data_IF_788274693544
#
_entry.id   IF_788274693544
#
_cell.length_a   1.000
_cell.length_b   1.000
_cell.length_c   1.000
_cell.angle_alpha   90.00
_cell.angle_beta   90.00
_cell.angle_gamma   90.00
#
_symmetry.space_group_name_H-M   'P 1'
#
loop_
_entity.id
_entity.type
_entity.pdbx_description
1 polymer ?
#
# COMPACT_ATOMS: atom_id res chain seq x y z
N UNK A 1 -14.51 2.77 7.34
CA UNK A 1 -14.98 3.06 5.98
C UNK A 1 -13.34 2.96 5.29
N UNK A 2 -14.02 3.04 3.87
CA UNK A 2 -12.71 2.50 2.66
C UNK A 2 -11.41 4.13 2.32
N UNK A 3 -12.75 5.16 2.58
CA UNK A 3 -11.72 6.32 2.81
C UNK A 3 -10.76 6.38 3.41
N UNK A 4 -11.14 6.31 5.33
CA UNK A 4 -10.41 6.18 5.75
C UNK A 4 -8.83 5.10 5.58
N UNK A 5 -8.91 4.33 5.19
CA UNK A 5 -8.49 3.33 4.98
C UNK A 5 -7.11 3.50 3.70
N UNK A 6 -7.62 4.10 2.92
CA UNK A 6 -7.06 4.93 1.87
C UNK A 6 -6.18 6.19 2.31
N UNK A 7 -6.50 6.54 2.76
CA UNK A 7 -6.03 8.25 3.39
C UNK A 7 -4.59 7.52 4.51
N UNK A 8 -5.16 6.54 5.24
CA UNK A 8 -4.17 5.99 6.27
C UNK A 8 -2.90 5.12 5.44
N UNK A 9 -3.32 4.81 4.22
CA UNK A 9 -1.83 3.85 3.99
C UNK A 9 -1.26 5.34 2.98
N UNK A 10 -2.03 6.13 2.13
CA UNK A 10 -1.26 6.99 1.80
C UNK A 10 -0.10 8.34 2.67
N UNK A 11 -0.52 7.97 3.98
CA UNK A 11 0.32 8.39 4.61
C UNK A 11 1.65 7.92 5.25
N UNK A 12 1.13 6.45 5.45
CA UNK A 12 2.25 5.20 5.39
C UNK A 12 3.05 5.44 4.59
N UNK A 13 2.45 5.33 3.33
CA UNK A 13 3.47 4.70 2.07
C UNK A 13 4.28 6.12 2.00
N UNK A 14 3.98 7.68 2.24
CA UNK A 14 5.08 8.49 2.25
C UNK A 14 6.10 8.39 3.17
N UNK A 15 6.01 7.40 4.53
CA UNK A 15 7.18 7.54 5.23
C UNK A 15 7.83 6.14 5.07
N UNK A 16 7.19 5.31 4.49
CA UNK A 16 7.86 3.77 4.35
C UNK A 16 8.80 3.88 3.09
N UNK A 17 8.34 5.20 2.33
CA UNK A 17 8.81 4.88 0.32
C UNK A 17 10.26 5.53 0.49
N UNK A 18 10.79 6.69 1.66
CA UNK A 18 12.23 6.79 1.78
C UNK A 18 12.67 6.08 2.85
N UNK A 19 12.32 4.90 3.48
CA UNK A 19 13.43 3.89 4.03
C UNK A 19 13.66 2.69 2.81
N UNK A 20 12.55 2.69 1.81
CA UNK A 20 12.80 1.70 0.76
C UNK A 20 13.43 2.25 -0.30
N UNK A 21 13.84 3.23 -0.70
CA UNK A 21 14.72 4.22 -1.78
C UNK A 21 16.18 3.78 -1.01
N UNK A 22 16.15 4.07 0.47
CA UNK A 22 17.58 4.53 1.04
C UNK A 22 17.87 2.87 1.12
N UNK A 23 17.27 2.00 1.40
CA UNK A 23 17.79 0.26 2.00
C UNK A 23 18.54 -0.29 0.83
N UNK A 24 18.12 0.34 -0.55
CA UNK A 24 18.80 -0.65 -1.96
C UNK A 24 18.43 -1.71 -1.96
N UNK A 25 17.51 -2.43 -1.23
CA UNK A 25 16.43 -3.24 -1.29
C UNK A 25 15.94 -3.53 -2.21
N UNK A 26 16.04 -4.69 -3.13
CA UNK A 26 15.37 -4.55 -4.58
C UNK A 26 13.99 -5.33 -4.31
N UNK A 27 13.81 -6.48 -3.11
CA UNK A 27 12.54 -6.85 -2.73
C UNK A 27 11.78 -5.77 -2.26
N UNK A 28 12.27 -4.94 -1.05
CA UNK A 28 11.33 -4.24 -0.43
C UNK A 28 10.93 -3.01 -1.46
N UNK A 29 11.93 -2.58 -2.70
CA UNK A 29 10.94 -1.84 -3.82
C UNK A 29 9.72 -2.88 -4.42
N UNK A 30 10.19 -3.50 -4.41
CA UNK A 30 8.59 -4.75 -5.13
C UNK A 30 7.95 -4.81 -4.41
N UNK A 31 7.81 -5.09 -3.28
CA UNK A 31 6.51 -5.25 -2.22
C UNK A 31 6.38 -3.91 -1.99
N UNK A 32 6.87 -2.47 -1.88
CA UNK A 32 6.25 -0.88 -2.19
C UNK A 32 5.73 -0.58 -3.47
N UNK A 33 6.23 -0.77 -4.36
CA UNK A 33 5.45 -1.12 -5.59
C UNK A 33 4.02 -1.50 -5.62
N UNK A 34 3.92 -3.01 -5.36
CA UNK A 34 3.21 -3.66 -5.56
C UNK A 34 1.83 -3.33 -4.46
N UNK A 35 2.46 -2.68 -3.54
CA UNK A 35 1.48 -2.47 -2.34
C UNK A 35 0.17 -1.02 -2.93
N UNK A 36 1.80 -0.04 -3.45
CA UNK A 36 0.78 1.22 -4.30
C UNK A 36 -0.52 0.64 -5.53
N UNK A 37 0.48 -0.43 -6.00
CA UNK A 37 -0.56 -0.71 -7.15
C UNK A 37 -2.32 -1.24 -6.50
N UNK A 38 -2.12 -2.23 -5.59
CA UNK A 38 -2.78 -2.75 -4.69
C UNK A 38 -3.62 -1.31 -4.41
N UNK A 39 -3.23 -0.42 -3.99
CA UNK A 39 -4.18 0.61 -2.96
C UNK A 39 -5.04 0.97 -4.20
N UNK A 40 -4.12 1.10 -5.84
CA UNK A 40 -5.12 2.13 -6.70
C UNK A 40 -5.95 1.11 -7.54
N UNK A 41 -5.83 -0.30 -7.23
CA UNK A 41 -7.00 -0.88 -7.54
C UNK A 41 -8.14 -0.49 -6.33
N UNK A 42 -8.17 -0.39 -4.89
CA UNK A 42 -8.70 -0.31 -3.86
C UNK A 42 -9.57 0.97 -3.83
N UNK A 43 -8.99 1.99 -4.72
CA UNK A 43 -9.33 3.46 -4.95
C UNK A 43 -10.15 3.07 -6.09
N UNK A 44 -10.12 2.45 -6.78
CA UNK A 44 -11.22 1.92 -8.32
C UNK A 44 -12.20 1.46 -7.87
N UNK A 45 -11.93 0.06 -7.07
CA UNK A 45 -13.47 -0.67 -6.63
C UNK A 45 -13.92 0.50 -5.63
N UNK A 46 -13.83 1.39 -4.70
CA UNK A 46 -14.33 2.15 -4.17
C UNK A 46 -15.31 3.35 -5.25
N UNK A 47 -14.32 4.16 -5.94
CA UNK A 47 -15.28 5.14 -7.27
C UNK A 47 -16.13 4.23 -7.65
N UNK A 48 -16.30 2.84 -7.88
CA UNK A 48 -17.49 2.23 -8.37
C UNK A 48 -18.30 1.67 -7.41
N UNK A 49 -18.25 2.11 -6.22
CA UNK A 49 -18.95 1.33 -4.99
C UNK A 49 -19.30 0.19 -4.50
N UNK A 50 -17.81 -0.66 -5.14
CA UNK A 50 -17.45 -1.69 -4.66
C UNK A 50 -17.02 -2.00 -3.26
N UNK A 51 -17.76 -1.73 -2.20
CA UNK A 51 -17.03 -1.27 -1.43
C UNK A 51 -15.89 -2.67 -0.53
N UNK A 52 -16.94 -4.22 -0.97
CA UNK A 52 -15.99 -5.42 -0.25
C UNK A 52 -14.32 -5.41 -0.91
N UNK A 53 -14.64 -5.38 -2.01
CA UNK A 53 -13.47 -5.27 -3.07
C UNK A 53 -12.56 -4.30 -2.73
N UNK A 54 -12.89 -3.40 -2.40
CA UNK A 54 -11.83 -2.19 -2.25
C UNK A 54 -11.16 -2.16 -0.93
N UNK A 55 -11.80 -2.73 0.24
CA UNK A 55 -11.62 -2.95 1.37
C UNK A 55 -10.60 -4.29 1.35
N UNK A 56 -10.38 -5.49 0.59
CA UNK A 56 -10.14 -6.23 0.11
C UNK A 56 -8.83 -6.41 -0.19
N UNK A 57 -8.84 -5.41 -1.06
CA UNK A 57 -7.66 -4.15 -2.09
C UNK A 57 -6.76 -3.79 -1.29
N UNK A 58 -7.39 -2.79 -0.04
CA UNK A 58 -6.57 -1.41 0.61
C UNK A 58 -6.00 -2.71 2.08
N UNK A 59 -6.47 -3.47 2.41
CA UNK A 59 -5.84 -4.65 3.26
C UNK A 59 -4.70 -5.47 2.90
N UNK A 60 -4.25 -5.81 1.70
CA UNK A 60 -3.82 -6.24 0.60
C UNK A 60 -2.42 -5.64 0.52
N UNK A 61 -2.77 -3.66 0.25
CA UNK A 61 -1.77 -2.98 -0.03
C UNK A 61 -1.32 -2.96 1.60
N UNK A 62 -1.72 -2.33 2.85
CA UNK A 62 -1.32 -2.72 4.16
C UNK A 62 -0.34 -3.41 4.46
N UNK A 63 -0.63 -4.89 3.89
CA UNK A 63 0.55 -6.44 4.25
C UNK A 63 1.45 -6.16 3.42
N UNK A 64 1.53 -5.92 2.06
CA UNK A 64 2.67 -5.41 1.44
C UNK A 64 3.77 -4.13 1.37
N UNK A 65 2.92 -3.41 2.28
CA UNK A 65 3.48 -2.18 2.73
C UNK A 65 4.32 -2.74 3.91
N UNK A 66 4.10 -3.61 5.06
CA UNK A 66 4.67 -3.70 5.96
C UNK A 66 5.51 -4.73 5.64
N UNK A 67 5.68 -5.54 4.82
CA UNK A 67 6.12 -6.41 4.20
C UNK A 67 7.96 -5.54 4.06
N UNK A 68 7.11 -4.45 2.76
CA UNK A 68 8.47 -3.41 2.19
C UNK A 68 9.02 -2.73 3.28
N UNK A 69 8.71 -2.05 4.40
CA UNK A 69 9.08 -1.75 5.94
C UNK A 69 10.13 -2.91 6.29
N UNK A 70 9.55 -3.64 6.25
CA UNK A 70 10.44 -5.15 7.44
C UNK A 70 11.69 -5.64 6.20
N UNK A 71 11.32 -5.75 4.84
CA UNK A 71 12.90 -5.48 4.30
C UNK A 71 13.43 -4.32 4.11
N UNK A 72 13.43 -3.20 4.36
CA UNK A 72 14.26 -2.08 4.81
C UNK A 72 14.68 -1.32 5.96
N UNK A 73 14.63 -2.10 6.26
CA UNK A 73 15.48 -2.08 8.04
C UNK A 73 16.23 -2.95 8.11
#
# INVERSE_FOLDING_TARGET
PVRRQLDLFDGRAERIGEAVRQSGSEEARRRYDEALAQRERAAAHHRAGETDLALRRIRAAHDLLDQAADLAR
#
